data_IF_114096177800
#
_entry.id   IF_114096177800
#
_cell.length_a   1.000
_cell.length_b   1.000
_cell.length_c   1.000
_cell.angle_alpha   90.00
_cell.angle_beta   90.00
_cell.angle_gamma   90.00
#
_symmetry.space_group_name_H-M   'P 1'
#
loop_
_entity.id
_entity.type
_entity.pdbx_description
1 polymer ?
#
# COMPACT_ATOMS: atom_id res chain seq x y z
N UNK A 1 -25.89 -15.40 3.90
CA UNK A 1 -25.52 -16.36 5.84
C UNK A 1 -24.16 -16.66 5.27
N UNK A 2 -23.77 -16.90 4.27
CA UNK A 2 -21.94 -17.47 4.08
C UNK A 2 -21.39 -16.50 4.98
N UNK A 3 -20.78 -15.31 4.28
CA UNK A 3 -20.08 -14.34 5.34
C UNK A 3 -20.43 -14.61 6.85
N UNK A 4 -21.69 -14.45 7.03
CA UNK A 4 -21.99 -14.69 8.51
C UNK A 4 -21.58 -15.49 9.17
N UNK A 5 -21.55 -16.53 8.47
CA UNK A 5 -21.09 -17.93 9.61
C UNK A 5 -19.45 -17.96 9.40
N UNK A 6 -19.01 -17.44 8.25
CA UNK A 6 -17.75 -17.33 8.29
C UNK A 6 -17.19 -15.91 9.24
N UNK A 7 -17.78 -15.14 9.39
CA UNK A 7 -17.12 -14.29 10.68
C UNK A 7 -17.68 -14.56 11.88
N UNK A 8 -18.00 -15.81 12.57
CA UNK A 8 -18.35 -16.22 13.95
C UNK A 8 -16.63 -16.92 14.15
N UNK A 9 -15.99 -17.34 12.96
CA UNK A 9 -14.36 -18.03 13.10
C UNK A 9 -13.43 -17.14 13.16
N UNK A 10 -13.53 -16.02 11.67
CA UNK A 10 -12.88 -14.96 12.19
C UNK A 10 -13.36 -13.65 11.04
N UNK A 11 -13.11 -12.65 11.53
CA UNK A 11 -13.50 -11.17 10.44
C UNK A 11 -13.29 -11.77 8.98
N UNK A 12 -14.51 -11.34 8.45
CA UNK A 12 -14.16 -11.14 7.11
C UNK A 12 -14.18 -9.85 6.42
N UNK A 13 -13.20 -10.10 5.80
CA UNK A 13 -13.13 -8.02 5.33
C UNK A 13 -13.82 -8.14 3.84
N UNK A 14 -14.49 -6.63 2.86
CA UNK A 14 -14.14 -6.76 1.64
C UNK A 14 -13.27 -6.46 1.11
N UNK A 15 -12.30 -6.59 0.07
CA UNK A 15 -11.29 -6.44 -0.72
C UNK A 15 -12.05 -5.81 -1.78
N UNK A 16 -11.48 -6.93 -3.01
CA UNK A 16 -11.65 -6.12 -4.86
C UNK A 16 -13.17 -5.64 -5.23
N UNK A 17 -14.04 -6.53 -3.85
CA UNK A 17 -15.79 -5.97 -4.52
C UNK A 17 -15.78 -4.55 -3.54
N UNK A 18 -14.78 -3.73 -3.30
CA UNK A 18 -15.14 -2.42 -2.76
C UNK A 18 -14.81 -1.74 -3.68
N UNK A 19 -16.15 -1.35 -4.49
CA UNK A 19 -16.06 -0.79 -5.83
C UNK A 19 -16.43 0.91 -5.92
N UNK A 20 -17.17 0.85 -4.61
CA UNK A 20 -17.90 2.23 -4.71
C UNK A 20 -17.92 3.40 -3.57
N UNK A 21 -18.37 4.02 -3.09
CA UNK A 21 -18.37 4.80 -1.97
C UNK A 21 -19.05 4.13 -1.08
N UNK A 22 -20.23 3.04 -1.22
CA UNK A 22 -21.47 2.86 -0.52
C UNK A 22 -20.88 1.07 -0.15
N UNK A 23 -19.95 0.57 -0.97
CA UNK A 23 -19.40 -0.84 -0.81
C UNK A 23 -19.36 -1.24 0.82
N UNK A 24 -18.45 -0.52 1.34
CA UNK A 24 -18.28 -0.70 2.39
C UNK A 24 -19.64 -1.14 3.25
N UNK A 25 -20.31 0.28 3.51
CA UNK A 25 -21.66 -0.02 4.19
C UNK A 25 -22.38 -0.82 3.35
N UNK A 26 -22.98 -1.08 2.71
CA UNK A 26 -23.58 -2.46 2.09
C UNK A 26 -22.92 -3.75 2.65
N UNK A 27 -21.40 -4.02 2.58
CA UNK A 27 -20.61 -4.98 2.96
C UNK A 27 -21.42 -5.76 4.50
N UNK A 28 -21.42 -4.11 5.36
CA UNK A 28 -21.21 -5.05 6.88
C UNK A 28 -23.15 -5.08 6.76
N UNK A 29 -23.65 -4.41 5.95
CA UNK A 29 -25.45 -5.15 6.24
C UNK A 29 -25.25 -6.94 5.70
N UNK A 30 -24.69 -7.33 4.26
CA UNK A 30 -23.98 -8.49 4.39
C UNK A 30 -23.24 -9.54 4.98
N UNK A 31 -23.07 -9.00 5.87
CA UNK A 31 -22.32 -9.65 7.44
C UNK A 31 -20.91 -9.39 7.48
N UNK A 32 -19.91 -9.20 6.20
CA UNK A 32 -18.53 -8.41 6.70
C UNK A 32 -18.46 -7.55 7.70
N UNK A 33 -16.91 -7.83 8.50
CA UNK A 33 -16.41 -7.26 9.69
C UNK A 33 -15.34 -6.38 9.11
N UNK A 34 -14.86 -5.89 8.15
CA UNK A 34 -14.26 -5.07 7.90
C UNK A 34 -13.79 -4.77 6.31
N UNK A 35 -12.95 -4.17 6.09
CA UNK A 35 -12.49 -3.16 4.75
C UNK A 35 -10.76 -3.72 4.34
N UNK A 36 -10.36 -3.56 3.47
CA UNK A 36 -8.81 -3.63 3.29
C UNK A 36 -9.01 -2.29 2.45
N UNK A 37 -7.79 -1.54 2.42
CA UNK A 37 -7.40 -0.38 2.48
C UNK A 37 -6.34 0.36 1.35
N UNK A 38 -6.48 0.75 0.15
CA UNK A 38 -5.50 0.44 -0.61
C UNK A 38 -5.58 1.82 -1.45
N UNK A 39 -4.22 2.71 -1.68
CA UNK A 39 -4.39 3.82 -2.12
C UNK A 39 -5.13 4.04 -3.64
N UNK A 40 -4.97 2.71 -4.71
CA UNK A 40 -5.64 2.60 -5.88
C UNK A 40 -7.36 2.58 -5.71
N UNK A 41 -7.64 2.28 -4.63
CA UNK A 41 -9.15 2.57 -4.51
C UNK A 41 -9.75 4.06 -4.44
N UNK A 42 -8.60 5.06 -3.51
CA UNK A 42 -8.39 6.49 -3.12
C UNK A 42 -8.25 6.59 -2.09
N UNK A 43 -7.60 7.79 -1.87
CA UNK A 43 -7.15 7.98 -0.20
C UNK A 43 -8.91 8.59 0.17
N UNK A 44 -9.62 9.51 -0.02
CA UNK A 44 -10.47 9.75 0.27
C UNK A 44 -11.35 8.99 0.81
N UNK A 45 -11.52 7.67 -0.58
CA UNK A 45 -12.40 6.79 0.12
C UNK A 45 -12.11 5.59 1.53
N UNK A 46 -10.92 5.71 1.11
CA UNK A 46 -10.22 5.41 2.51
C UNK A 46 -10.43 6.16 3.53
N UNK A 47 -10.67 6.96 4.11
CA UNK A 47 -10.67 7.91 4.64
C UNK A 47 -12.04 7.99 5.88
N UNK A 48 -12.71 7.52 4.32
CA UNK A 48 -14.35 7.92 4.30
C UNK A 48 -14.64 6.12 5.26
N UNK A 49 -14.26 5.37 5.04
CA UNK A 49 -14.46 3.89 5.19
C UNK A 49 -13.61 3.46 7.06
N UNK A 50 -12.86 4.80 6.65
CA UNK A 50 -12.24 4.84 8.35
C UNK A 50 -13.24 5.16 9.41
N UNK A 51 -14.08 6.36 8.66
CA UNK A 51 -14.87 6.65 9.54
C UNK A 51 -15.88 6.25 9.94
N UNK A 52 -16.33 5.10 8.56
CA UNK A 52 -17.17 4.11 8.82
C UNK A 52 -16.82 2.82 9.92
N UNK A 53 -16.06 2.73 9.49
CA UNK A 53 -15.60 1.85 11.06
C UNK A 53 -15.78 2.13 12.25
N UNK A 54 -14.98 3.37 12.53
CA UNK A 54 -15.57 4.07 13.70
C UNK A 54 -16.50 4.24 14.36
N UNK A 55 -17.64 4.74 13.39
CA UNK A 55 -19.18 4.61 13.89
C UNK A 55 -19.67 3.27 14.02
N UNK A 56 -19.22 2.56 13.02
CA UNK A 56 -19.81 0.81 12.91
C UNK A 56 -19.05 0.36 14.67
N UNK A 57 -17.92 1.12 15.40
CA UNK A 57 -17.60 0.58 16.00
C UNK A 57 -18.34 1.46 17.57
N UNK A 58 -19.03 1.50 17.50
CA UNK A 58 -19.48 3.04 18.10
C UNK A 58 -18.70 3.82 18.49
N UNK A 59 -18.12 4.44 17.85
CA UNK A 59 -16.83 5.60 18.43
C UNK A 59 -15.94 4.91 19.15
N UNK A 60 -15.16 4.11 18.82
CA UNK A 60 -14.09 3.08 19.52
C UNK A 60 -14.04 2.00 21.17
N UNK A 61 -15.92 2.65 21.41
CA UNK A 61 -16.23 1.67 22.59
C UNK A 61 -15.66 0.12 22.41
N UNK A 62 -16.10 -0.10 21.07
CA UNK A 62 -15.74 -1.42 20.63
C UNK A 62 -14.82 -1.57 18.94
N UNK A 63 -14.99 -2.89 18.79
CA UNK A 63 -13.85 -3.37 17.78
C UNK A 63 -14.16 -4.92 16.97
N UNK A 64 -15.11 -4.41 16.66
CA UNK A 64 -15.26 -5.36 16.22
C UNK A 64 -15.54 -5.77 14.47
N UNK A 65 -15.32 -4.33 13.70
CA UNK A 65 -15.18 -4.12 12.35
C UNK A 65 -13.29 -3.56 12.65
N UNK A 66 -12.86 -4.16 11.38
CA UNK A 66 -11.63 -3.83 11.06
C UNK A 66 -11.36 -2.88 9.56
N UNK A 67 -10.14 -2.50 10.22
CA UNK A 67 -9.08 -1.70 8.49
C UNK A 67 -8.09 -2.26 8.35
N UNK A 68 -7.94 -2.82 7.47
CA UNK A 68 -6.60 -3.17 7.10
C UNK A 68 -5.81 -2.37 5.93
N UNK A 69 -4.27 -2.80 5.75
CA UNK A 69 -3.64 -1.95 5.15
C UNK A 69 -3.17 -3.01 4.03
N UNK A 70 -3.30 -2.41 2.74
CA UNK A 70 -2.78 -3.44 1.48
C UNK A 70 -2.02 -2.15 0.28
N UNK A 71 -0.63 -2.68 0.26
CA UNK A 71 0.50 -1.82 -0.55
C UNK A 71 0.34 -2.40 -2.08
N UNK A 72 0.04 -3.52 -2.46
CA UNK A 72 -1.18 -3.77 -3.68
C UNK A 72 0.44 -4.32 -4.33
N UNK A 73 0.82 -4.77 -4.05
CA UNK A 73 2.29 -5.12 -4.74
C UNK A 73 3.00 -4.14 -5.27
N UNK A 74 2.29 -2.59 -4.79
CA UNK A 74 2.65 -1.72 -5.84
C UNK A 74 4.35 -1.69 -6.00
N UNK A 75 5.23 -1.07 -6.75
CA UNK A 75 6.90 -0.60 -6.91
C UNK A 75 6.98 0.80 -6.50
N UNK A 76 8.29 1.59 -6.23
CA UNK A 76 8.34 2.28 -6.32
C UNK A 76 8.34 3.29 -7.15
N UNK A 77 8.94 4.75 -7.06
CA UNK A 77 9.25 5.20 -6.17
C UNK A 77 7.70 5.81 -5.88
N UNK A 78 6.90 6.71 -6.38
CA UNK A 78 5.75 7.23 -5.57
C UNK A 78 4.82 5.75 -5.06
N UNK A 79 4.37 4.79 -6.02
CA UNK A 79 3.14 4.28 -5.48
C UNK A 79 3.05 3.51 -4.20
N UNK A 80 4.09 2.40 -3.89
CA UNK A 80 4.67 2.05 -2.28
C UNK A 80 4.45 2.68 -1.31
N UNK A 81 5.32 4.08 -1.60
CA UNK A 81 5.61 5.37 -0.70
C UNK A 81 4.28 6.17 -0.66
N UNK A 82 3.14 6.33 -1.19
CA UNK A 82 1.83 6.70 -1.11
C UNK A 82 1.44 6.36 -0.25
N UNK A 83 1.13 4.24 -0.78
CA UNK A 83 0.51 3.46 0.08
C UNK A 83 0.42 3.08 1.64
N UNK A 84 1.79 3.76 1.97
CA UNK A 84 2.62 3.88 2.87
C UNK A 84 2.15 4.78 4.10
N UNK A 85 2.49 5.86 3.51
CA UNK A 85 1.43 7.12 3.73
C UNK A 85 0.24 6.79 4.14
N UNK A 86 -0.30 6.65 3.11
CA UNK A 86 -2.31 6.23 3.28
C UNK A 86 -2.25 5.71 4.65
N UNK A 87 -1.50 4.11 4.62
CA UNK A 87 -1.56 3.36 5.86
C UNK A 87 -1.35 4.02 7.21
N UNK A 88 -0.24 4.27 7.30
CA UNK A 88 0.30 5.49 8.42
C UNK A 88 -0.71 6.38 8.87
N UNK A 89 -1.08 7.52 8.12
CA UNK A 89 -2.34 8.81 7.66
C UNK A 89 -3.63 7.63 8.78
N UNK A 90 -3.90 6.61 8.33
CA UNK A 90 -5.05 5.88 8.89
C UNK A 90 -4.98 4.98 9.78
N UNK A 91 -3.95 5.31 10.40
CA UNK A 91 -3.24 4.64 11.79
C UNK A 91 -2.87 3.24 12.30
N UNK A 92 -2.78 2.70 10.35
CA UNK A 92 -2.83 1.46 10.47
C UNK A 92 -1.02 0.89 10.42
N UNK A 93 -0.62 0.37 11.79
CA UNK A 93 0.65 -0.63 12.07
C UNK A 93 1.13 -1.58 10.93
N UNK A 94 -0.17 -2.00 10.08
CA UNK A 94 0.48 -3.09 9.50
C UNK A 94 0.05 -3.44 8.25
N UNK A 95 0.63 -3.70 6.99
CA UNK A 95 0.22 -3.61 5.16
C UNK A 95 0.18 -5.24 5.14
N UNK A 96 -0.59 -5.44 3.83
CA UNK A 96 -0.34 -6.76 3.31
C UNK A 96 1.01 -7.36 2.54
N UNK A 97 1.92 -8.24 3.33
CA UNK A 97 2.94 -8.38 2.60
C UNK A 97 3.02 -9.23 1.08
N UNK A 98 3.26 -7.99 0.02
CA UNK A 98 3.28 -8.07 -1.06
C UNK A 98 4.64 -7.78 -2.18
N UNK A 99 4.35 -6.58 -2.48
CA UNK A 99 5.39 -6.23 -3.82
C UNK A 99 6.81 -6.44 -3.86
N UNK A 100 7.23 -6.07 -2.39
CA UNK A 100 8.75 -6.03 -2.10
C UNK A 100 9.36 -7.19 -1.83
N UNK A 101 8.41 -8.37 -2.24
CA UNK A 101 9.11 -9.58 -2.58
C UNK A 101 8.82 -10.05 -3.61
N UNK A 102 8.54 -9.57 -4.55
CA UNK A 102 8.50 -9.91 -5.67
C UNK A 102 9.28 -9.06 -7.00
N UNK A 103 9.51 -7.92 -6.52
CA UNK A 103 10.06 -7.08 -7.36
C UNK A 103 11.67 -7.08 -7.33
N UNK A 104 12.42 -6.46 -7.74
CA UNK A 104 13.67 -6.86 -7.88
C UNK A 104 13.90 -5.31 -7.62
N UNK A 105 13.45 -4.64 -6.44
CA UNK A 105 13.01 -3.47 -6.05
C UNK A 105 13.03 -2.37 -7.43
N UNK A 106 13.90 -1.08 -7.22
CA UNK A 106 13.75 0.00 -8.46
C UNK A 106 14.65 -0.49 -9.74
N UNK A 107 15.05 -1.53 -9.81
CA UNK A 107 15.68 -2.11 -10.89
C UNK A 107 15.21 -1.84 -12.51
N UNK A 108 13.86 -1.45 -12.49
CA UNK A 108 13.41 -1.12 -13.95
C UNK A 108 13.39 0.43 -14.20
N UNK A 109 14.11 1.54 -13.07
CA UNK A 109 14.11 2.73 -12.97
C UNK A 109 15.82 3.15 -13.38
N UNK A 110 16.17 3.80 -14.08
CA UNK A 110 17.61 4.44 -13.86
C UNK A 110 18.64 4.97 -13.06
N UNK A 111 19.38 4.40 -12.90
CA UNK A 111 20.52 4.84 -11.92
C UNK A 111 20.16 6.12 -11.26
N UNK A 112 19.95 7.08 -11.97
CA UNK A 112 19.41 8.51 -11.08
C UNK A 112 18.49 8.45 -10.38
N UNK A 113 17.00 7.60 -10.63
CA UNK A 113 16.05 8.12 -10.08
C UNK A 113 16.26 7.14 -8.74
N UNK A 114 17.17 5.82 -8.67
CA UNK A 114 17.37 4.95 -8.10
C UNK A 114 18.32 5.79 -6.74
N UNK A 115 19.21 6.38 -7.23
CA UNK A 115 20.47 7.20 -6.20
C UNK A 115 19.35 8.65 -5.50
N UNK A 116 18.31 8.87 -6.31
CA UNK A 116 17.63 9.67 -5.60
C UNK A 116 16.58 9.65 -4.56
N UNK A 117 15.71 8.29 -4.85
CA UNK A 117 15.38 7.49 -4.27
C UNK A 117 15.72 7.32 -2.79
N UNK A 118 17.12 6.90 -2.67
CA UNK A 118 18.04 6.28 -1.35
C UNK A 118 18.06 7.08 -0.71
N UNK A 119 18.61 8.67 -1.62
CA UNK A 119 18.86 9.24 -1.17
C UNK A 119 17.83 9.94 -0.14
N UNK A 120 16.56 10.28 -0.08
CA UNK A 120 15.47 11.02 0.00
C UNK A 120 15.35 9.90 1.11
N UNK A 121 15.18 8.89 0.90
CA UNK A 121 14.16 7.89 2.34
C UNK A 121 15.14 6.48 2.59
N UNK A 122 16.44 7.27 2.90
CA UNK A 122 17.28 5.82 3.32
C UNK A 122 17.06 5.23 4.73
N UNK A 123 15.75 5.44 5.41
CA UNK A 123 15.59 4.78 6.25
C UNK A 123 14.64 3.30 5.65
N UNK A 124 13.76 3.78 4.43
CA UNK A 124 12.84 2.36 3.98
C UNK A 124 13.71 1.91 2.76
N UNK A 125 14.09 2.60 1.80
CA UNK A 125 15.59 1.81 1.12
C UNK A 125 16.82 1.42 1.44
N UNK A 126 17.43 1.14 0.94
CA UNK A 126 18.65 0.53 0.62
C UNK A 126 19.68 -0.14 -0.40
N UNK A 127 20.35 -0.67 -0.74
CA UNK A 127 20.91 -1.12 -2.02
C UNK A 127 20.88 -2.47 -1.41
N UNK A 128 20.60 -3.52 -2.05
CA UNK A 128 20.11 -4.77 -2.28
C UNK A 128 20.59 -5.49 -3.64
N UNK A 129 21.57 -6.24 -3.76
CA UNK A 129 21.25 -7.12 -4.97
C UNK A 129 21.73 -6.38 -6.05
N UNK A 130 22.82 -5.67 -6.08
CA UNK A 130 23.19 -4.39 -7.73
C UNK A 130 21.81 -3.73 -7.68
N UNK A 131 20.81 -3.36 -6.55
CA UNK A 131 19.91 -2.10 -6.88
C UNK A 131 19.61 -1.32 -5.71
N UNK A 132 18.52 -0.75 -5.74
CA UNK A 132 17.80 -0.53 -4.81
C UNK A 132 16.46 -0.87 -4.09
N UNK A 133 16.38 -1.18 -3.08
CA UNK A 133 15.09 -2.09 -2.83
C UNK A 133 14.77 -1.41 -1.36
N UNK A 134 13.16 -1.34 -1.01
CA UNK A 134 12.71 -1.57 0.18
C UNK A 134 13.45 -2.57 1.25
N UNK A 135 13.45 -2.12 2.63
CA UNK A 135 14.28 -2.27 3.67
C UNK A 135 13.73 -2.84 4.60
N UNK A 136 13.04 -4.25 5.12
CA UNK A 136 12.55 -4.58 5.74
C UNK A 136 13.78 -4.91 6.82
N UNK A 137 13.55 -3.91 8.26
CA UNK A 137 14.17 -5.09 9.78
C UNK A 137 13.12 -5.20 10.63
N UNK A 138 13.29 -6.59 10.72
CA UNK A 138 12.29 -7.87 11.91
C UNK A 138 11.02 -7.68 11.67
N UNK A 139 11.15 -7.49 10.38
CA UNK A 139 9.37 -7.58 9.64
C UNK A 139 8.89 -6.01 9.97
N UNK A 140 9.63 -5.14 9.85
CA UNK A 140 9.10 -3.65 9.75
C UNK A 140 9.67 -2.82 9.42
N UNK A 141 9.04 -1.87 8.17
CA UNK A 141 9.63 -0.80 7.21
C UNK A 141 9.85 0.40 8.20
N UNK A 142 11.12 1.41 8.22
CA UNK A 142 11.16 2.63 8.93
C UNK A 142 10.51 3.68 7.08
N UNK A 143 9.88 4.10 7.87
CA UNK A 143 9.09 5.22 7.21
C UNK A 143 8.99 6.34 7.12
N UNK A 144 9.94 6.83 8.31
CA UNK A 144 9.93 8.42 8.77
C UNK A 144 10.17 9.37 7.98
N UNK A 145 11.09 9.08 6.89
CA UNK A 145 11.37 10.22 5.58
C UNK A 145 10.55 10.28 5.07
N UNK A 146 9.16 9.27 4.85
CA UNK A 146 8.12 9.09 3.89
C UNK A 146 7.24 10.96 4.58
N UNK A 147 7.71 11.03 5.86
CA UNK A 147 6.80 12.24 6.42
C UNK A 147 6.60 13.45 5.41
N UNK A 148 7.08 13.80 4.38
CA UNK A 148 7.12 15.16 3.54
C UNK A 148 6.12 15.46 1.96
N UNK A 149 6.66 16.40 2.18
CA UNK A 149 5.38 17.00 1.13
C UNK A 149 5.05 16.31 -0.01
N UNK A 150 4.18 15.99 -0.49
CA UNK A 150 3.93 15.35 -1.79
C UNK A 150 3.16 13.59 -1.25
N UNK A 151 3.05 13.37 -0.02
CA UNK A 151 2.64 12.11 0.18
C UNK A 151 3.92 11.05 -0.04
N UNK A 152 4.63 11.28 1.01
CA UNK A 152 6.15 10.30 0.68
C UNK A 152 6.82 10.07 -0.38
N UNK A 153 6.39 10.91 -1.94
CA UNK A 153 7.22 11.17 -2.64
C UNK A 153 8.10 12.25 -2.63
N UNK A 154 9.74 12.24 -2.59
CA UNK A 154 10.55 13.50 -2.51
C UNK A 154 11.27 13.63 -3.43
N UNK A 155 11.48 12.30 -4.83
CA UNK A 155 12.14 12.01 -5.77
C UNK A 155 11.32 11.80 -7.24
N UNK A 156 11.23 12.88 -7.92
CA UNK A 156 10.01 12.83 -9.09
C UNK A 156 11.09 12.22 -9.98
N UNK A 157 10.79 10.85 -10.65
CA UNK A 157 11.40 10.01 -11.67
C UNK A 157 11.29 10.88 -13.27
N UNK A 158 12.56 11.28 -13.88
CA UNK A 158 12.54 11.98 -15.07
C UNK A 158 11.72 11.20 -16.11
N UNK A 159 11.23 11.10 -16.56
CA UNK A 159 10.24 10.25 -17.43
C UNK A 159 10.61 10.49 -19.07
N UNK A 160 11.56 11.52 -19.31
CA UNK A 160 12.62 11.68 -20.65
C UNK A 160 13.75 10.42 -20.48
N UNK A 161 14.03 9.86 -19.16
CA UNK A 161 15.03 8.95 -18.94
C UNK A 161 14.73 7.34 -19.08
N UNK A 162 13.02 7.27 -19.27
CA UNK A 162 12.85 6.39 -19.27
C UNK A 162 12.21 5.72 -20.51
N UNK A 163 12.33 4.32 -20.71
CA UNK A 163 12.44 3.22 -22.17
C UNK A 163 10.74 3.53 -22.49
N UNK A 164 10.49 3.86 -23.73
CA UNK A 164 9.33 4.46 -24.47
C UNK A 164 8.26 2.81 -24.79
N UNK A 165 6.83 2.63 -24.32
CA UNK A 165 6.59 1.50 -24.61
C UNK A 165 6.79 0.62 -25.95
N UNK A 166 7.18 1.57 -26.86
CA UNK A 166 7.46 1.10 -28.19
C UNK A 166 9.19 0.12 -28.21
N UNK A 167 9.84 0.96 -27.59
CA UNK A 167 11.00 0.49 -27.35
C UNK A 167 11.44 -0.63 -25.91
N UNK A 168 10.33 -0.66 -25.51
CA UNK A 168 10.90 -1.56 -24.33
C UNK A 168 10.73 -3.06 -24.49
N UNK A 169 12.28 -3.81 -23.92
CA UNK A 169 11.97 -4.70 -24.32
C UNK A 169 11.82 -5.74 -22.99
N UNK A 170 10.89 -6.82 -23.66
CA UNK A 170 11.11 -7.49 -21.60
C UNK A 170 12.19 -8.32 -21.77
N UNK A 171 13.11 -8.00 -20.75
CA UNK A 171 14.05 -8.33 -20.45
C UNK A 171 13.86 -9.87 -20.20
N UNK A 172 13.77 -10.88 -20.55
CA UNK A 172 14.46 -12.56 -19.75
C UNK A 172 15.39 -12.11 -20.01
N UNK A 173 16.17 -11.55 -18.77
CA UNK A 173 17.92 -11.45 -18.34
C UNK A 173 17.96 -12.98 -17.98
N UNK A 174 18.50 -13.60 -19.19
CA UNK A 174 19.23 -15.14 -19.22
C UNK A 174 19.01 -15.64 -17.27
N UNK A 175 19.22 -16.65 -16.67
CA UNK A 175 19.16 -17.09 -15.32
C UNK A 175 20.91 -17.09 -14.56
#
# INVERSE_FOLDING_TARGET
DGVRRLCQIAPVIIDESDGTLESYIEAIEFGYRGVSSKNCKGPVKSLLNAGVTWVANERGTRSEYLMTGEDLCSVGVVPVQADLCLAATLGLDHVERNGHHYHRGLGYLPEADRSAALAAHGDFYREHAGTVAPCLREGRFEIGSLQCIGFGFAALPDMNATVTPADWQAGLREP
#
